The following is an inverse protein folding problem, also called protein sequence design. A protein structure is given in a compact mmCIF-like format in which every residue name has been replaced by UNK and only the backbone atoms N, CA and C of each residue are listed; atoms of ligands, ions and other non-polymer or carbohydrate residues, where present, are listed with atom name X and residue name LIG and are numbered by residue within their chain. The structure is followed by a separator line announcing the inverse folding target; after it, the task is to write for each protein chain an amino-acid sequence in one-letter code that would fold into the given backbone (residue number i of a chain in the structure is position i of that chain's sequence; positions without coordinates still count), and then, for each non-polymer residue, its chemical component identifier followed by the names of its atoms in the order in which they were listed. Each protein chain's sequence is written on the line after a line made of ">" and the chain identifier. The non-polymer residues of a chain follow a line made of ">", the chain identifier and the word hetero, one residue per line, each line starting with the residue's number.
data_IF_990240930832
#
_entry.id   IF_990240930832
#
_cell.length_a   1.000
_cell.length_b   1.000
_cell.length_c   1.000
_cell.angle_alpha   90.00
_cell.angle_beta   90.00
_cell.angle_gamma   90.00
#
_symmetry.space_group_name_H-M   'P 1'
#
loop_
_entity.id
_entity.type
_entity.pdbx_description
1 polymer ?
#
# COMPACT_ATOMS: atom_id res chain seq x y z
N UNK A 1 -0.70 13.91 -7.42
CA UNK A 1 -1.35 12.40 -7.50
C UNK A 1 0.24 11.72 -8.26
N UNK A 2 0.89 12.56 -8.51
CA UNK A 2 2.81 12.07 -9.39
C UNK A 2 3.48 11.15 -8.44
N UNK A 3 3.69 11.99 -7.14
CA UNK A 3 4.77 11.22 -5.80
C UNK A 3 4.05 10.12 -5.48
N UNK A 4 2.77 10.20 -4.95
CA UNK A 4 2.33 8.67 -4.80
C UNK A 4 2.29 7.53 -5.74
N UNK A 5 2.48 7.74 -7.34
CA UNK A 5 2.48 6.73 -8.20
C UNK A 5 3.70 6.21 -8.29
N UNK A 6 4.84 7.37 -8.75
CA UNK A 6 6.37 6.78 -8.28
C UNK A 6 6.42 6.32 -7.08
N UNK A 7 5.98 6.26 -5.93
CA UNK A 7 5.93 5.66 -4.83
C UNK A 7 5.83 3.98 -5.06
N UNK A 8 4.63 4.12 -5.27
CA UNK A 8 3.57 2.69 -5.88
C UNK A 8 4.73 1.69 -6.55
N UNK A 9 5.40 2.37 -7.71
CA UNK A 9 6.12 1.75 -8.77
C UNK A 9 7.71 1.43 -8.17
N UNK A 10 8.19 2.23 -7.06
CA UNK A 10 9.26 1.88 -6.41
C UNK A 10 9.38 0.75 -5.49
N UNK A 11 8.15 0.61 -4.66
CA UNK A 11 7.74 -0.05 -3.94
C UNK A 11 7.34 -1.81 -5.00
N UNK A 12 6.59 -1.78 -6.23
CA UNK A 12 6.77 -2.68 -6.70
C UNK A 12 7.91 -3.00 -7.14
N UNK A 13 8.94 -2.08 -7.49
CA UNK A 13 10.01 -2.79 -8.18
C UNK A 13 10.86 -3.11 -7.55
N UNK A 14 11.42 -2.65 -6.07
CA UNK A 14 11.83 -3.08 -5.46
C UNK A 14 12.34 -3.55 -3.72
N UNK A 15 10.06 -4.12 -3.41
CA UNK A 15 9.99 -4.68 -2.55
C UNK A 15 8.77 -5.96 -2.80
N UNK A 16 8.69 -7.07 -1.79
CA UNK A 16 7.44 -7.91 -2.12
C UNK A 16 6.21 -7.25 -1.61
N UNK A 17 6.21 -6.08 -0.88
CA UNK A 17 5.25 -5.72 -0.34
C UNK A 17 4.04 -5.60 -1.30
N UNK A 18 2.88 -6.22 -0.57
CA UNK A 18 1.34 -6.22 -2.00
C UNK A 18 0.95 -4.95 -1.81
N UNK A 19 1.62 -4.08 -2.58
CA UNK A 19 0.89 -2.63 -2.87
C UNK A 19 -0.18 -2.76 -4.39
N UNK A 20 -1.28 -1.36 -4.17
CA UNK A 20 -1.89 -2.08 -5.63
C UNK A 20 -1.30 -0.98 -6.87
N UNK A 21 -1.62 -2.08 -7.97
CA UNK A 21 -1.08 -1.77 -9.23
C UNK A 21 -1.87 -0.39 -9.67
N UNK A 22 -1.02 0.45 -9.62
CA UNK A 22 -1.68 1.78 -10.86
C UNK A 22 -1.91 1.17 -12.38
N UNK A 23 -3.31 1.76 -12.66
CA UNK A 23 -4.44 1.18 -13.82
C UNK A 23 -4.27 2.43 -14.56
N UNK A 24 -4.13 3.99 -14.33
CA UNK A 24 -4.40 4.98 -14.63
C UNK A 24 -4.17 6.17 -13.61
N UNK A 25 -3.57 7.42 -13.98
CA UNK A 25 -3.39 8.60 -12.96
C UNK A 25 -3.56 10.11 -14.30
N UNK A 26 -3.76 10.58 -13.66
CA UNK A 26 -3.43 11.89 -13.98
C UNK A 26 -2.99 13.76 -12.84
N UNK A 27 -2.33 13.94 -12.79
CA UNK A 27 -1.56 14.77 -11.96
C UNK A 27 -1.76 16.38 -12.47
N UNK A 28 -2.53 16.91 -13.92
CA UNK A 28 -3.02 17.26 -14.21
C UNK A 28 -4.19 18.07 -14.18
N UNK A 29 -4.48 19.18 -13.26
CA UNK A 29 -5.83 19.33 -13.22
C UNK A 29 -6.63 20.17 -14.09
N UNK A 30 -6.44 20.27 -15.20
CA UNK A 30 -7.00 20.40 -17.18
C UNK A 30 -7.46 19.36 -17.36
N UNK A 31 -7.78 18.00 -16.91
CA UNK A 31 -7.74 16.60 -17.20
C UNK A 31 -9.82 17.04 -17.14
N UNK A 32 -9.89 15.68 -17.59
CA UNK A 32 -11.76 15.64 -17.97
C UNK A 32 -12.18 15.84 -16.37
N UNK A 33 -12.16 15.49 -15.24
CA UNK A 33 -12.31 15.81 -14.04
C UNK A 33 -12.37 17.24 -13.14
N UNK A 34 -11.38 18.08 -13.79
CA UNK A 34 -11.07 18.84 -13.10
C UNK A 34 -9.93 18.89 -11.89
N UNK A 35 -9.62 17.76 -11.36
CA UNK A 35 -9.02 17.24 -9.92
C UNK A 35 -8.29 16.03 -10.80
N UNK A 36 -6.95 16.03 -9.86
CA UNK A 36 -6.02 15.45 -9.40
C UNK A 36 -6.59 13.73 -9.32
N UNK A 37 -6.46 13.02 -10.20
CA UNK A 37 -6.81 11.26 -9.52
C UNK A 37 -5.67 10.33 -9.99
N UNK A 38 -6.11 8.87 -9.22
CA UNK A 38 -5.26 7.85 -9.54
C UNK A 38 -6.33 6.80 -9.65
N UNK A 39 -6.12 5.66 -10.30
CA UNK A 39 -7.08 4.06 -10.63
C UNK A 39 -5.94 3.52 -10.33
N UNK A 40 -6.44 2.47 -9.64
CA UNK A 40 -5.74 1.48 -8.77
C UNK A 40 -5.92 0.28 -9.00
N UNK A 41 -5.59 -1.16 -8.86
CA UNK A 41 -6.33 -2.36 -8.60
C UNK A 41 -6.88 -2.59 -6.86
N UNK A 42 -7.98 -2.90 -6.23
CA UNK A 42 -8.15 -3.03 -5.03
C UNK A 42 -7.39 -4.47 -4.68
N UNK A 43 -7.11 -3.95 -3.52
CA UNK A 43 -6.35 -5.17 -2.79
C UNK A 43 -7.30 -6.08 -2.29
N UNK A 44 -7.55 -7.01 -1.86
CA UNK A 44 -8.38 -8.30 -1.38
C UNK A 44 -7.43 -7.90 0.04
N UNK A 45 -8.62 -8.13 1.09
CA UNK A 45 -8.67 -7.76 2.69
C UNK A 45 -9.22 -7.00 3.60
N UNK A 46 -9.01 -7.02 4.27
CA UNK A 46 -9.49 -6.16 6.01
C UNK A 46 -8.51 -5.10 6.70
N UNK A 47 -9.18 -3.90 6.72
CA UNK A 47 -8.45 -2.75 7.71
C UNK A 47 -8.00 -3.28 9.05
N UNK A 48 -6.92 -3.29 9.58
CA UNK A 48 -6.49 -3.76 10.41
C UNK A 48 -7.69 -3.20 11.58
N UNK A 49 -7.54 -2.11 11.48
CA UNK A 49 -8.15 -1.56 12.81
C UNK A 49 -9.83 -2.03 12.88
N UNK A 50 -10.65 -2.96 11.93
CA UNK A 50 -11.93 -3.23 12.30
C UNK A 50 -11.44 -4.79 12.65
N UNK A 51 -10.45 -5.35 12.20
CA UNK A 51 -10.36 -6.49 13.02
C UNK A 51 -9.73 -6.56 14.06
N UNK A 52 -8.85 -6.00 15.04
CA UNK A 52 -8.86 -5.24 16.20
C UNK A 52 -9.98 -4.82 17.10
N UNK A 53 -10.84 -4.50 16.68
CA UNK A 53 -11.82 -4.01 17.32
C UNK A 53 -13.23 -5.22 16.97
N UNK A 54 -13.21 -6.27 16.32
CA UNK A 54 -14.16 -6.99 16.07
C UNK A 54 -14.04 -8.60 16.58
N UNK A 55 -12.81 -9.07 16.74
CA UNK A 55 -11.59 -9.69 16.66
C UNK A 55 -10.78 -9.75 17.73
N UNK A 56 -10.83 -10.86 18.70
CA UNK A 56 -9.74 -10.82 19.15
C UNK A 56 -8.66 -11.89 18.41
N UNK A 57 -7.62 -11.49 17.66
CA UNK A 57 -6.50 -12.04 17.21
C UNK A 57 -6.07 -12.86 18.47
N UNK A 58 -5.70 -13.95 18.38
CA UNK A 58 -4.45 -14.96 19.01
C UNK A 58 -3.19 -14.07 19.15
N UNK A 59 -2.51 -14.18 20.31
CA UNK A 59 -1.07 -14.02 20.00
C UNK A 59 -0.31 -14.07 18.82
N UNK A 60 -0.18 -15.28 18.70
CA UNK A 60 0.08 -16.02 17.42
C UNK A 60 -0.01 -15.36 16.33
N UNK A 61 -1.09 -15.07 16.10
CA UNK A 61 -1.89 -14.08 14.89
C UNK A 61 -1.09 -12.73 14.79
N UNK A 62 -1.18 -11.87 16.02
CA UNK A 62 -0.64 -10.67 16.04
C UNK A 62 1.00 -10.64 16.04
N UNK A 63 1.59 -11.53 16.98
CA UNK A 63 3.09 -11.98 16.62
C UNK A 63 3.69 -12.39 14.93
N UNK A 64 2.84 -12.84 14.19
CA UNK A 64 3.12 -13.36 12.72
C UNK A 64 2.65 -11.79 11.95
N UNK A 65 1.76 -11.06 12.05
CA UNK A 65 1.83 -9.63 11.29
C UNK A 65 2.61 -8.76 11.93
N UNK A 66 2.99 -9.00 13.10
CA UNK A 66 4.18 -7.54 13.50
C UNK A 66 5.54 -7.98 12.30
N UNK A 67 5.75 -9.32 12.62
CA UNK A 67 6.94 -10.01 11.70
C UNK A 67 6.83 -9.29 10.68
N UNK A 68 5.42 -10.05 9.60
CA UNK A 68 4.96 -8.82 7.91
C UNK A 68 5.67 -7.74 7.93
N UNK A 69 5.23 -6.92 9.27
CA UNK A 69 5.33 -5.29 9.01
C UNK A 69 6.65 -4.96 9.53
N UNK A 70 7.31 -5.64 10.21
CA UNK A 70 8.42 -5.12 10.65
C UNK A 70 9.78 -5.59 9.23
N UNK A 71 9.46 -6.83 8.42
CA UNK A 71 9.80 -7.03 7.41
C UNK A 71 9.64 -6.06 6.23
N UNK A 72 8.68 -5.75 5.66
CA UNK A 72 8.02 -4.42 5.18
C UNK A 72 8.67 -3.32 5.24
N UNK A 73 8.77 -2.60 6.43
CA UNK A 73 9.21 -1.99 7.20
C UNK A 73 10.94 -1.70 6.21
N UNK A 74 11.34 -2.62 6.66
CA UNK A 74 12.81 -3.09 6.50
C UNK A 74 13.41 -3.26 4.68
N UNK A 75 12.24 -3.67 4.27
CA UNK A 75 12.19 -3.67 2.62
C UNK A 75 12.04 -2.24 2.56
N UNK A 76 11.37 -1.18 2.73
CA UNK A 76 11.58 -0.08 2.39
C UNK A 76 12.70 0.57 2.62
N UNK A 77 13.26 0.85 3.61
CA UNK A 77 14.68 1.59 4.30
C UNK A 77 15.96 1.08 3.51
N UNK A 78 15.83 -0.36 3.40
CA UNK A 78 16.86 -0.76 2.79
C UNK A 78 16.90 -1.17 1.04
N UNK A 79 15.99 -1.52 0.77
CA UNK A 79 15.67 -1.88 -0.81
C UNK A 79 15.34 -1.13 -1.78
N UNK A 80 14.45 0.42 -1.60
CA UNK A 80 14.39 1.11 -2.12
C UNK A 80 15.73 2.29 -2.22
N UNK A 81 16.13 2.54 -3.79
CA UNK A 81 17.65 3.32 -3.84
C UNK A 81 17.26 4.80 -3.27
#
# INVERSE_FOLDING_TARGET
>A
TEAEVQALELLTKYTTIPVPKVLAYSSDRNNEYGVEWILMTRLPGKNMSIVCKVQELSFNAKKSIMRDLADYVAQMHFRIP
#
